data_IF_552143124800
#
_entry.id   IF_552143124800
#
_cell.length_a   1.000
_cell.length_b   1.000
_cell.length_c   1.000
_cell.angle_alpha   90.00
_cell.angle_beta   90.00
_cell.angle_gamma   90.00
#
_symmetry.space_group_name_H-M   'P 1'
#
loop_
_entity.id
_entity.type
_entity.pdbx_description
1 polymer ?
#
# COMPACT_ATOMS: atom_id res chain seq x y z
N UNK A 1 -5.62 0.33 8.76
CA UNK A 1 -3.86 0.72 7.65
C UNK A 1 -4.03 0.15 6.49
N UNK A 2 -3.86 0.26 5.30
CA UNK A 2 -3.81 -0.60 3.80
C UNK A 2 -4.77 -1.16 3.92
N UNK A 3 -6.10 -1.37 4.48
CA UNK A 3 -7.58 -2.40 3.84
C UNK A 3 -7.67 -1.52 2.37
N UNK A 4 -7.50 -0.49 2.45
CA UNK A 4 -8.07 0.37 1.11
C UNK A 4 -7.41 -0.18 -0.34
N UNK A 5 -5.93 -0.58 -0.04
CA UNK A 5 -4.96 -1.16 -1.07
C UNK A 5 -5.40 -2.49 -1.17
N UNK A 6 -5.43 -3.53 -0.25
CA UNK A 6 -5.77 -4.66 -0.31
C UNK A 6 -7.15 -4.75 -0.72
N UNK A 7 -8.42 -4.21 -0.64
CA UNK A 7 -9.80 -4.20 -1.14
C UNK A 7 -9.17 -4.10 -3.04
N UNK A 8 -8.32 -2.78 -3.14
CA UNK A 8 -8.44 -2.35 -4.33
C UNK A 8 -7.41 -3.55 -5.39
N UNK A 9 -6.27 -3.81 -4.83
CA UNK A 9 -5.75 -5.44 -5.20
C UNK A 9 -6.38 -6.53 -5.30
N UNK A 10 -7.25 -6.88 -4.60
CA UNK A 10 -8.59 -7.68 -4.22
C UNK A 10 -9.19 -7.97 -5.87
N UNK A 11 -9.71 -6.86 -5.80
CA UNK A 11 -11.30 -6.14 -7.28
C UNK A 11 -10.15 -6.35 -8.53
N UNK A 12 -9.30 -5.56 -8.76
CA UNK A 12 -8.19 -5.29 -10.02
C UNK A 12 -7.81 -6.66 -10.03
N UNK A 13 -6.87 -7.59 -9.47
CA UNK A 13 -6.80 -9.01 -9.96
C UNK A 13 -7.81 -10.06 -10.55
N UNK A 14 -9.21 -10.13 -9.69
CA UNK A 14 -10.11 -10.45 -9.86
C UNK A 14 -10.80 -10.56 -11.08
N UNK A 15 -10.41 -9.86 -11.28
CA UNK A 15 -11.26 -8.82 -13.36
C UNK A 15 -9.66 -8.97 -14.25
N UNK A 16 -8.83 -8.88 -13.93
CA UNK A 16 -7.64 -8.75 -14.66
C UNK A 16 -7.26 -10.26 -14.59
N UNK A 17 -6.84 -10.78 -13.57
CA UNK A 17 -6.30 -12.81 -13.51
C UNK A 17 -7.77 -13.46 -14.27
N UNK A 18 -8.50 -13.45 -14.17
CA UNK A 18 -9.50 -14.42 -14.14
C UNK A 18 -9.71 -14.26 -15.70
N UNK A 19 -9.32 -13.51 -16.92
CA UNK A 19 -9.83 -13.23 -18.39
C UNK A 19 -8.63 -14.50 -18.84
N UNK A 20 -9.38 -15.14 -20.12
CA UNK A 20 -9.00 -16.11 -21.21
C UNK A 20 -7.33 -15.45 -21.73
N UNK A 21 -7.70 -14.06 -21.84
CA UNK A 21 -7.13 -12.83 -22.51
C UNK A 21 -5.44 -12.88 -21.94
N UNK A 22 -4.64 -12.41 -22.52
CA UNK A 22 -3.27 -11.62 -21.70
C UNK A 22 -3.75 -10.46 -21.81
N UNK A 23 -3.34 -9.37 -20.08
CA UNK A 23 -3.13 -8.55 -19.96
C UNK A 23 -2.29 -7.78 -21.03
N UNK A 24 -2.72 -6.26 -21.68
CA UNK A 24 -2.35 -6.34 -23.04
C UNK A 24 -0.63 -5.74 -22.69
N UNK A 25 0.03 -5.28 -21.79
CA UNK A 25 1.22 -4.76 -21.68
C UNK A 25 2.14 -5.64 -20.84
N UNK A 26 2.69 -6.80 -21.04
CA UNK A 26 3.18 -7.57 -19.97
C UNK A 26 4.32 -6.76 -19.35
N UNK A 27 5.27 -6.13 -19.93
CA UNK A 27 6.55 -5.53 -18.92
C UNK A 27 5.43 -4.24 -17.66
N UNK A 28 4.35 -3.74 -17.90
CA UNK A 28 3.55 -3.01 -17.07
C UNK A 28 2.52 -4.07 -15.99
N UNK A 29 2.52 -5.30 -15.97
CA UNK A 29 2.45 -6.66 -15.55
C UNK A 29 4.08 -6.63 -14.30
N UNK A 30 4.77 -7.12 -14.89
CA UNK A 30 5.75 -6.95 -14.42
C UNK A 30 6.31 -5.94 -13.16
N UNK A 31 5.97 -4.82 -13.78
CA UNK A 31 6.16 -3.39 -12.43
C UNK A 31 5.06 -3.14 -11.71
N UNK A 32 4.25 -4.15 -12.42
CA UNK A 32 2.79 -3.96 -10.74
C UNK A 32 3.44 -5.64 -10.10
N UNK A 33 4.12 -6.46 -10.40
CA UNK A 33 4.53 -7.18 -9.58
C UNK A 33 5.94 -6.76 -8.63
N UNK A 34 7.11 -6.17 -9.66
CA UNK A 34 7.84 -5.46 -8.44
C UNK A 34 7.75 -4.88 -7.59
N UNK A 35 6.60 -3.62 -8.19
CA UNK A 35 6.10 -2.40 -7.09
C UNK A 35 5.14 -2.99 -5.95
N UNK A 36 4.72 -4.77 -5.99
CA UNK A 36 4.32 -5.26 -4.87
C UNK A 36 5.00 -6.02 -4.07
N UNK A 37 5.56 -6.52 -4.62
CA UNK A 37 6.92 -6.84 -3.57
C UNK A 37 7.41 -6.19 -2.71
N UNK A 38 7.58 -5.00 -2.80
CA UNK A 38 8.81 -3.56 -2.57
C UNK A 38 7.01 -3.16 -0.97
N UNK A 39 6.03 -3.37 -1.81
CA UNK A 39 4.35 -3.01 -0.30
C UNK A 39 4.57 -4.27 0.37
N UNK A 40 4.90 -5.44 0.19
CA UNK A 40 5.08 -5.99 0.94
C UNK A 40 5.99 -6.07 2.22
N UNK A 41 7.42 -6.27 1.53
CA UNK A 41 8.66 -5.84 2.57
C UNK A 41 8.35 -4.91 3.33
N UNK A 42 7.80 -3.75 2.80
CA UNK A 42 7.75 -2.08 3.72
C UNK A 42 6.50 -2.40 4.56
N UNK A 43 5.34 -3.32 4.10
CA UNK A 43 4.76 -3.53 5.81
C UNK A 43 5.51 -4.26 6.66
N UNK A 44 6.30 -5.40 6.00
CA UNK A 44 6.68 -6.13 6.85
C UNK A 44 7.29 -4.96 7.61
N UNK A 45 8.86 -3.90 7.53
CA UNK A 45 9.10 -3.59 8.04
C UNK A 45 8.73 -2.64 8.97
N UNK A 46 7.21 -1.84 8.75
CA UNK A 46 6.60 -0.79 9.59
C UNK A 46 6.42 -1.65 10.71
N UNK A 47 5.81 -2.52 10.37
CA UNK A 47 4.74 -3.61 11.56
C UNK A 47 5.94 -4.13 12.30
N UNK A 48 6.93 -4.45 11.98
CA UNK A 48 8.01 -5.57 12.55
C UNK A 48 9.43 -4.91 13.23
N UNK A 49 9.65 -3.22 12.68
CA UNK A 49 10.85 -2.95 13.61
C UNK A 49 10.41 -1.97 14.65
N UNK A 50 10.09 -0.71 14.47
CA UNK A 50 9.59 0.41 15.59
C UNK A 50 8.22 0.41 16.03
N UNK A 51 7.12 -0.47 15.56
CA UNK A 51 5.82 -0.08 15.82
C UNK A 51 5.27 -0.27 17.04
N UNK A 52 5.51 -1.90 17.31
CA UNK A 52 5.05 -2.40 18.99
C UNK A 52 5.98 -2.30 19.53
N UNK A 53 7.15 -1.29 19.93
CA UNK A 53 7.66 -1.15 20.39
C UNK A 53 7.06 -0.64 22.44
N UNK A 54 7.86 -0.77 23.52
CA UNK A 54 7.27 -0.75 24.87
C UNK A 54 7.96 0.55 25.69
N UNK A 55 9.39 0.49 24.68
CA UNK A 55 9.97 1.66 25.18
C UNK A 55 11.25 1.37 26.04
N UNK A 56 11.27 0.30 26.65
CA UNK A 56 12.29 -0.27 27.38
C UNK A 56 13.46 -1.01 26.81
N UNK A 57 13.78 -1.06 25.56
CA UNK A 57 14.19 -0.99 24.74
C UNK A 57 15.80 -0.69 24.56
N UNK A 58 16.80 -0.89 24.97
CA UNK A 58 18.14 -0.64 25.06
C UNK A 58 18.47 0.40 24.31
N UNK A 59 18.20 -0.27 22.88
CA UNK A 59 18.82 0.70 21.75
C UNK A 59 17.81 2.28 21.50
N UNK A 60 16.66 2.54 22.03
CA UNK A 60 15.89 3.19 22.43
C UNK A 60 16.45 4.56 23.51
N UNK A 61 17.27 4.08 24.38
CA UNK A 61 17.73 4.54 25.55
C UNK A 61 18.93 5.48 25.33
N UNK A 62 18.87 6.62 25.79
CA UNK A 62 20.31 7.42 25.84
C UNK A 62 20.41 8.10 24.48
N UNK A 63 19.73 8.07 23.65
CA UNK A 63 19.82 8.70 22.29
C UNK A 63 20.27 10.17 22.00
N UNK A 64 20.76 10.30 21.05
CA UNK A 64 20.96 11.54 20.93
C UNK A 64 19.20 12.64 20.40
N UNK A 65 18.28 11.66 20.28
CA UNK A 65 16.92 12.23 19.73
C UNK A 65 16.38 12.33 20.89
N UNK A 66 16.63 12.18 22.36
CA UNK A 66 16.01 12.68 23.56
C UNK A 66 15.57 11.51 23.96
N UNK A 67 14.33 11.87 24.59
CA UNK A 67 13.32 10.61 25.01
C UNK A 67 13.18 9.40 24.33
N UNK A 68 13.13 8.30 24.76
CA UNK A 68 12.62 6.98 24.19
C UNK A 68 11.60 6.56 22.72
N UNK A 69 10.69 7.79 23.59
CA UNK A 69 9.45 7.92 22.26
C UNK A 69 9.79 9.49 20.75
N UNK A 70 10.82 10.33 21.11
CA UNK A 70 11.01 11.33 20.65
C UNK A 70 11.97 10.08 18.84
N UNK A 71 12.43 8.74 19.50
CA UNK A 71 13.71 8.26 18.79
C UNK A 71 12.56 6.96 17.95
N UNK A 72 11.81 6.32 18.55
CA UNK A 72 10.77 5.95 17.96
C UNK A 72 9.75 6.46 17.28
N UNK A 73 9.33 7.59 17.22
CA UNK A 73 8.69 9.07 16.32
C UNK A 73 9.48 8.86 15.21
N UNK A 74 10.71 9.24 15.43
CA UNK A 74 11.45 9.49 14.02
C UNK A 74 11.66 8.44 13.13
N UNK A 75 11.76 6.86 13.90
CA UNK A 75 12.64 5.96 12.91
C UNK A 75 11.10 5.47 12.26
N UNK A 76 9.72 5.29 13.29
CA UNK A 76 8.74 4.71 12.77
C UNK A 76 8.31 5.72 11.44
N UNK A 77 8.23 7.09 11.29
CA UNK A 77 8.22 7.57 10.51
C UNK A 77 9.16 7.77 8.97
N UNK A 78 10.62 7.34 9.01
CA UNK A 78 11.51 6.56 8.12
C UNK A 78 10.27 5.74 7.72
N UNK A 79 9.88 4.45 8.45
CA UNK A 79 9.73 3.39 7.84
C UNK A 79 8.24 3.49 7.03
N UNK A 80 7.19 4.35 7.52
CA UNK A 80 6.59 4.75 7.11
C UNK A 80 6.58 5.63 5.84
N UNK A 81 7.70 6.76 5.73
CA UNK A 81 7.78 7.61 4.18
C UNK A 81 8.38 6.51 3.72
N UNK A 82 9.13 5.44 3.44
CA UNK A 82 9.64 4.39 2.99
C UNK A 82 8.33 3.86 2.41
N UNK A 83 7.42 3.00 3.11
CA UNK A 83 5.90 2.67 2.47
C UNK A 83 5.15 3.33 1.85
N UNK A 84 5.02 4.47 2.38
CA UNK A 84 4.05 5.55 1.35
C UNK A 84 4.93 5.59 -0.08
N UNK A 85 6.14 5.93 -0.20
CA UNK A 85 6.71 6.05 -1.71
C UNK A 85 6.46 4.40 -1.97
N UNK A 86 6.67 3.37 -1.95
CA UNK A 86 6.01 1.82 -2.37
C UNK A 86 5.13 1.83 -2.80
N UNK A 87 3.70 2.37 -2.16
CA UNK A 87 2.42 2.01 -1.66
C UNK A 87 1.94 2.91 -2.80
N UNK A 88 2.73 4.03 -3.07
CA UNK A 88 2.06 5.33 -4.37
C UNK A 88 2.47 4.96 -5.51
N UNK A 89 3.58 4.24 -5.51
CA UNK A 89 3.90 3.66 -7.17
C UNK A 89 3.22 2.35 -7.46
N UNK A 90 3.05 1.64 -6.51
CA UNK A 90 2.34 0.34 -6.75
C UNK A 90 1.32 0.76 -7.24
N UNK A 91 0.01 1.78 -6.53
CA UNK A 91 -0.78 1.87 -6.76
C UNK A 91 -1.12 2.73 -8.52
N UNK A 92 -0.14 3.33 -8.42
CA UNK A 92 -0.20 4.36 -10.22
C UNK A 92 0.02 2.69 -10.85
N UNK A 93 1.27 1.63 -10.56
CA UNK A 93 1.10 0.64 -11.65
C UNK A 93 0.07 0.03 -12.00
N UNK A 94 -0.56 -0.51 -10.61
CA UNK A 94 -2.02 -0.83 -10.69
C UNK A 94 -2.57 0.02 -11.40
N UNK A 95 -3.06 0.88 -11.73
CA UNK A 95 -4.11 1.81 -12.56
C UNK A 95 -4.06 1.59 -14.11
N UNK A 96 -2.87 0.89 -14.74
CA UNK A 96 -2.35 0.77 -16.02
C UNK A 96 -3.03 -0.81 -16.24
N UNK A 97 -3.40 -1.55 -15.38
CA UNK A 97 -3.64 -3.23 -15.73
C UNK A 97 -5.02 -2.91 -16.80
N UNK A 98 -4.94 -3.37 -17.91
CA UNK A 98 -6.51 -3.20 -18.70
C UNK A 98 -6.12 -4.94 -20.34
N UNK A 99 -6.89 -4.89 -20.75
CA UNK A 99 -6.95 -5.76 -21.78
C UNK A 99 -7.04 -4.77 -22.82
N UNK A 100 -7.52 -3.92 -22.63
CA UNK A 100 -8.25 -3.19 -23.67
C UNK A 100 -7.13 -1.92 -24.44
N UNK A 101 -7.58 -1.50 -25.41
CA UNK A 101 -6.20 -0.03 -26.06
C UNK A 101 -6.59 1.14 -25.37
N UNK A 102 -7.61 1.13 -24.58
CA UNK A 102 -8.04 2.53 -24.33
C UNK A 102 -7.38 3.10 -22.70
N UNK A 103 -6.71 4.06 -22.72
CA UNK A 103 -5.63 4.73 -21.67
C UNK A 103 -7.03 4.93 -20.30
N UNK A 104 -8.08 4.61 -20.74
CA UNK A 104 -9.20 5.03 -19.67
C UNK A 104 -9.94 3.70 -19.80
N UNK A 105 -10.15 2.56 -19.90
CA UNK A 105 -10.59 1.73 -19.55
C UNK A 105 -9.84 0.67 -18.93
N UNK A 106 -8.92 0.83 -17.74
CA UNK A 106 -8.37 -0.03 -16.86
C UNK A 106 -9.05 -0.26 -15.70
N UNK A 107 -8.93 -1.41 -14.58
CA UNK A 107 -9.63 -2.15 -13.73
C UNK A 107 -9.76 -0.79 -12.67
N UNK A 108 -8.93 -0.01 -12.46
CA UNK A 108 -8.86 0.79 -11.32
C UNK A 108 -10.05 1.83 -12.06
N UNK A 109 -10.23 2.29 -12.95
CA UNK A 109 -11.17 3.12 -13.61
C UNK A 109 -12.63 2.58 -13.57
N UNK A 110 -12.91 1.21 -13.61
CA UNK A 110 -13.76 0.54 -12.92
C UNK A 110 -14.34 1.25 -11.44
N UNK A 111 -13.54 1.86 -10.84
CA UNK A 111 -13.72 2.04 -9.25
C UNK A 111 -13.68 3.23 -9.19
N UNK A 112 -12.99 4.42 -9.68
CA UNK A 112 -12.75 5.37 -9.55
C UNK A 112 -12.44 6.12 -10.89
N UNK A 113 -13.03 7.55 -10.52
CA UNK A 113 -12.74 8.37 -11.97
C UNK A 113 -11.01 8.43 -12.11
N UNK A 114 -10.33 8.35 -13.36
CA UNK A 114 -9.28 8.08 -13.57
C UNK A 114 -7.80 9.60 -12.93
N UNK A 115 -8.91 10.56 -13.82
CA UNK A 115 -8.13 11.56 -13.17
C UNK A 115 -8.20 11.87 -11.91
N UNK A 116 -9.19 11.97 -11.02
CA UNK A 116 -9.12 12.17 -9.68
C UNK A 116 -7.86 10.64 -8.89
N UNK A 117 -8.62 9.69 -9.13
CA UNK A 117 -7.77 8.87 -8.85
C UNK A 117 -5.89 9.14 -8.80
N UNK A 118 -5.53 9.69 -10.18
CA UNK A 118 -3.82 9.72 -10.40
C UNK A 118 -3.50 10.91 -9.33
N UNK A 119 -4.65 12.03 -9.25
CA UNK A 119 -4.32 13.48 -8.65
C UNK A 119 -4.44 12.90 -7.23
N UNK A 120 -5.18 12.24 -6.47
CA UNK A 120 -5.15 11.77 -5.11
C UNK A 120 -3.94 10.80 -4.92
N UNK A 121 -3.88 9.72 -5.58
CA UNK A 121 -2.39 9.01 -5.17
C UNK A 121 -1.21 9.25 -4.93
N UNK A 122 -0.97 10.61 -6.08
CA UNK A 122 0.11 10.94 -6.22
C UNK A 122 0.43 12.43 -4.99
N UNK A 123 -0.68 13.13 -4.68
CA UNK A 123 -0.25 14.36 -3.83
C UNK A 123 -0.71 14.38 -2.43
N UNK A 124 -1.75 13.12 -2.47
CA UNK A 124 -2.64 13.37 -1.46
C UNK A 124 -2.53 11.81 -0.25
N UNK A 125 -1.99 10.73 -1.08
CA UNK A 125 -2.61 9.57 -0.36
C UNK A 125 -1.05 9.53 0.52
N UNK A 126 -1.59 9.20 1.47
CA UNK A 126 -0.63 8.82 3.03
C UNK A 126 -1.54 7.54 3.64
N UNK A 127 0.09 6.41 3.69
CA UNK A 127 -0.11 5.33 4.06
C UNK A 127 -0.40 5.71 5.86
N UNK A 128 0.47 6.63 5.91
CA UNK A 128 0.97 7.02 7.59
C UNK A 128 1.76 7.66 8.07
N UNK A 129 1.52 8.68 9.05
CA UNK A 129 2.65 9.69 9.61
C UNK A 129 2.13 10.23 10.90
N UNK A 130 2.96 9.55 12.00
CA UNK A 130 3.45 10.19 13.68
C UNK A 130 3.09 11.16 13.60
N UNK A 131 2.85 11.71 14.50
CA UNK A 131 2.32 13.63 14.57
C UNK A 131 3.79 13.61 15.56
N UNK A 132 4.70 15.02 15.33
CA UNK A 132 6.33 15.07 15.59
C UNK A 132 5.73 15.34 17.16
N UNK A 133 4.16 15.67 18.09
CA UNK A 133 4.55 15.63 19.41
C UNK A 133 3.13 15.40 20.13
N UNK A 134 2.99 13.68 19.79
CA UNK A 134 2.14 12.65 20.44
C UNK A 134 2.57 11.72 19.87
N UNK A 135 0.98 10.58 20.15
CA UNK A 135 1.30 9.91 19.76
C UNK A 135 -0.09 9.38 18.43
N UNK A 136 -0.31 10.76 17.54
CA UNK A 136 -2.05 9.86 16.49
C UNK A 136 -1.12 9.74 15.69
N UNK A 137 -1.10 8.44 14.71
CA UNK A 137 -0.75 8.46 13.40
C UNK A 137 -1.95 8.67 12.29
N UNK A 138 -1.65 9.86 11.68
CA UNK A 138 -2.54 10.11 10.67
C UNK A 138 -2.35 9.37 9.08
N UNK A 139 -3.62 9.15 8.52
CA UNK A 139 -4.28 8.26 7.49
C UNK A 139 -4.94 9.23 6.09
N UNK A 140 -4.10 9.01 5.07
CA UNK A 140 -4.95 10.05 4.19
C UNK A 140 -5.00 8.71 3.01
N UNK A 141 -6.23 8.19 2.89
CA UNK A 141 -6.06 6.74 2.13
C UNK A 141 -7.65 6.77 1.28
N UNK A 142 -7.63 6.16 0.20
CA UNK A 142 -9.16 5.72 -0.98
C UNK A 142 -10.36 4.99 -0.02
N UNK A 143 -11.08 6.03 0.14
CA UNK A 143 -12.49 6.34 0.00
C UNK A 143 -12.98 4.51 -0.81
N UNK A 144 -12.95 3.50 -0.17
CA UNK A 144 -13.27 2.29 -0.60
C UNK A 144 -14.98 1.98 -0.59
N UNK A 145 -16.11 2.30 0.66
CA UNK A 145 -17.16 2.13 1.29
C UNK A 145 -17.78 3.19 0.34
N UNK A 146 -17.43 3.60 -0.25
CA UNK A 146 -18.78 4.45 -1.37
C UNK A 146 -18.60 3.98 -2.71
N UNK A 147 -19.11 3.42 -3.28
CA UNK A 147 -19.30 3.12 -5.16
C UNK A 147 -19.70 4.04 -5.70
N UNK A 148 -19.21 5.63 -5.56
CA UNK A 148 -19.79 6.69 -6.69
C UNK A 148 -18.87 6.83 -8.22
N UNK A 149 -18.67 6.11 -8.94
CA UNK A 149 -17.83 6.75 -9.45
C UNK A 149 -17.27 8.57 -9.99
N UNK A 150 -19.13 8.98 -9.83
CA UNK A 150 -18.62 10.23 -10.40
C UNK A 150 -18.41 11.66 -8.92
N UNK A 151 -18.54 10.60 -8.22
CA UNK A 151 -17.26 11.58 -6.83
C UNK A 151 -15.94 12.18 -6.85
N UNK A 152 -16.38 13.35 -7.01
CA UNK A 152 -14.80 14.04 -7.26
C UNK A 152 -13.97 14.03 -5.69
N UNK A 153 -14.96 13.53 -4.34
CA UNK A 153 -13.65 12.99 -3.32
C UNK A 153 -13.56 11.47 -3.18
N UNK A 154 -12.80 10.76 -3.27
CA UNK A 154 -11.96 9.45 -2.71
C UNK A 154 -11.04 9.16 -1.90
N UNK A 155 -11.06 10.25 -1.21
CA UNK A 155 -10.27 10.17 0.26
C UNK A 155 -10.49 10.28 1.28
N UNK A 156 -10.46 9.41 2.25
CA UNK A 156 -10.86 9.11 3.43
C UNK A 156 -9.51 9.70 4.29
N UNK A 157 -9.87 10.76 5.37
CA UNK A 157 -8.70 11.35 6.34
C UNK A 157 -8.98 10.37 7.88
N UNK A 158 -8.14 9.71 8.64
CA UNK A 158 -8.70 8.58 9.59
C UNK A 158 -7.34 8.74 10.55
N UNK A 159 -7.42 8.74 11.40
CA UNK A 159 -6.22 9.03 12.58
C UNK A 159 -6.34 7.54 13.64
N UNK A 160 -5.23 7.16 13.95
CA UNK A 160 -5.12 6.01 14.91
C UNK A 160 -4.20 6.60 16.11
N UNK A 161 -4.48 6.15 17.31
CA UNK A 161 -3.86 6.23 18.80
C UNK A 161 -3.09 5.80 19.11
N UNK A 162 -2.01 5.92 19.30
CA UNK A 162 -0.71 4.94 19.48
C UNK A 162 -0.35 5.10 20.91
N UNK A 163 -1.24 5.76 21.32
CA UNK A 163 -0.34 5.83 22.89
C UNK A 163 -0.22 5.27 23.54
N UNK A 164 -1.08 3.67 23.69
CA UNK A 164 -0.77 3.14 24.39
C UNK A 164 0.19 1.48 23.80
N UNK A 165 0.79 0.87 24.69
CA UNK A 165 1.39 -0.79 24.01
C UNK A 165 0.52 -1.59 23.28
N UNK A 166 -0.23 -1.46 23.98
CA UNK A 166 -1.40 -2.36 23.29
C UNK A 166 -2.50 -1.84 21.78
N UNK A 167 -2.35 -0.55 21.71
CA UNK A 167 -2.89 -0.02 20.71
C UNK A 167 -1.74 -0.23 19.35
N UNK A 168 -0.54 0.04 19.76
CA UNK A 168 0.67 -0.39 18.53
C UNK A 168 0.45 -1.86 18.24
N UNK A 169 0.83 -2.98 19.59
CA UNK A 169 0.34 -4.35 19.31
C UNK A 169 -0.81 -4.91 18.10
N UNK A 170 -2.31 -4.00 18.44
CA UNK A 170 -3.05 -4.35 17.91
C UNK A 170 -3.28 -3.41 16.39
N UNK A 171 -2.32 -2.53 15.95
CA UNK A 171 -2.15 -2.32 14.71
C UNK A 171 -0.76 -3.34 13.89
N UNK A 172 0.11 -3.62 14.68
CA UNK A 172 0.97 -4.47 14.22
C UNK A 172 0.31 -5.66 13.82
N UNK A 173 -0.45 -6.44 14.54
CA UNK A 173 -1.08 -7.44 14.06
C UNK A 173 -2.19 -7.17 12.96
N UNK A 174 -2.89 -6.17 12.69
CA UNK A 174 -3.77 -5.98 11.63
C UNK A 174 -2.63 -5.91 10.60
N UNK A 175 -1.72 -4.93 10.25
CA UNK A 175 -0.98 -4.92 9.54
C UNK A 175 -0.33 -6.69 8.63
N UNK A 176 -0.06 -7.46 10.01
CA UNK A 176 1.00 -8.21 9.50
C UNK A 176 -0.52 -9.52 9.12
N UNK A 177 -1.70 -9.31 9.33
CA UNK A 177 -2.66 -9.91 8.56
C UNK A 177 -3.13 -9.64 6.90
N UNK A 178 -2.81 -7.91 7.26
CA UNK A 178 -2.95 -7.45 6.24
C UNK A 178 -1.81 -8.02 4.64
N UNK A 179 -0.79 -7.95 5.39
CA UNK A 179 0.81 -8.17 4.62
C UNK A 179 0.58 -10.02 4.28
N UNK A 180 -0.54 -10.42 4.90
CA UNK A 180 -0.48 -12.22 4.75
C UNK A 180 -1.35 -12.33 3.66
N UNK A 181 -2.65 -11.77 3.71
CA UNK A 181 -3.54 -11.49 2.28
C UNK A 181 -2.56 -10.43 0.65
N UNK A 182 -2.18 -9.96 1.77
CA UNK A 182 -1.42 -9.32 -0.05
C UNK A 182 -0.27 -10.23 -0.59
N UNK A 183 0.03 -10.98 0.36
CA UNK A 183 0.96 -12.36 -0.07
C UNK A 183 0.59 -13.19 -1.34
N UNK A 184 -0.99 -13.76 -0.73
CA UNK A 184 -1.58 -14.44 -1.34
C UNK A 184 -1.37 -14.09 -2.92
N UNK A 185 -2.26 -12.51 -2.77
CA UNK A 185 -2.78 -12.11 -4.19
C UNK A 185 -1.62 -12.23 -4.91
N UNK A 186 -0.24 -11.50 -4.61
CA UNK A 186 1.15 -11.72 -5.35
C UNK A 186 1.16 -12.76 -6.03
N UNK A 187 1.11 -14.23 -5.17
CA UNK A 187 1.21 -15.35 -5.57
C UNK A 187 0.40 -15.37 -7.06
N UNK A 188 -0.73 -14.96 -6.76
CA UNK A 188 -1.91 -14.97 -7.93
C UNK A 188 -1.34 -14.37 -9.41
N UNK A 189 -0.63 -13.21 -8.99
CA UNK A 189 -0.20 -12.17 -10.19
C UNK A 189 1.07 -13.05 -10.36
N UNK A 190 1.67 -13.55 -9.56
CA UNK A 190 3.15 -14.68 -10.27
C UNK A 190 2.53 -15.81 -11.20
N UNK A 191 2.13 -16.70 -10.50
CA UNK A 191 1.27 -17.93 -11.17
C UNK A 191 0.93 -17.03 -12.87
N UNK A 192 0.07 -16.09 -12.78
CA UNK A 192 0.13 -15.66 -14.15
C UNK A 192 0.81 -15.30 -15.21
N UNK A 193 1.92 -14.45 -14.19
CA UNK A 193 2.46 -14.10 -15.63
C UNK A 193 3.26 -15.18 -16.07
N UNK A 194 3.59 -17.05 -14.75
CA UNK A 194 4.36 -17.52 -15.37
C UNK A 194 3.75 -18.50 -16.26
N UNK A 195 2.75 -18.36 -16.40
CA UNK A 195 1.73 -19.28 -17.30
C UNK A 195 1.74 -18.58 -18.62
N UNK A 196 1.89 -17.46 -18.58
CA UNK A 196 1.46 -16.56 -20.32
C UNK A 196 2.35 -15.62 -20.53
N UNK A 197 3.62 -15.23 -19.77
CA UNK A 197 4.47 -14.30 -20.10
C UNK A 197 6.02 -15.19 -20.55
N UNK A 198 6.59 -15.16 -21.66
CA UNK A 198 8.36 -15.43 -21.37
C UNK A 198 9.34 -14.58 -20.99
N UNK A 199 9.96 -14.44 -20.50
CA UNK A 199 11.10 -13.48 -19.75
C UNK A 199 11.14 -12.09 -20.84
N UNK A 200 11.39 -12.53 -22.08
CA UNK A 200 11.30 -11.62 -23.16
C UNK A 200 10.02 -10.48 -23.59
N UNK A 201 9.00 -11.38 -23.19
CA UNK A 201 7.53 -10.49 -22.92
C UNK A 201 7.89 -9.23 -21.67
N UNK A 202 8.35 -9.77 -20.99
CA UNK A 202 8.88 -8.98 -19.57
C UNK A 202 9.47 -7.86 -19.60
N UNK A 203 10.24 -7.78 -20.64
CA UNK A 203 11.77 -6.82 -20.57
C UNK A 203 11.16 -5.50 -21.54
N UNK A 204 10.68 -5.98 -22.84
CA UNK A 204 10.22 -5.20 -23.96
C UNK A 204 9.15 -3.94 -23.21
#
# INVERSE_FOLDING_TARGET
MLKDVLFITKEVFSKALSKKKNLRNPKRVYDVFRSFQEVISDVNLVANHYLALNFTEHYLQNSSFGEPVDKWRYFLNKDLEELNGTVKEYLQNLSYLSHDDSTFETYVNEIFNAKVYYAFVRDNYNVGFVEQKGNLLHLNILETDKKDIQSVYIGKHKKIDLSTFEAKVSLQKELNDINVELKIELEKLKQYIKNRYSLDDLLV
#
